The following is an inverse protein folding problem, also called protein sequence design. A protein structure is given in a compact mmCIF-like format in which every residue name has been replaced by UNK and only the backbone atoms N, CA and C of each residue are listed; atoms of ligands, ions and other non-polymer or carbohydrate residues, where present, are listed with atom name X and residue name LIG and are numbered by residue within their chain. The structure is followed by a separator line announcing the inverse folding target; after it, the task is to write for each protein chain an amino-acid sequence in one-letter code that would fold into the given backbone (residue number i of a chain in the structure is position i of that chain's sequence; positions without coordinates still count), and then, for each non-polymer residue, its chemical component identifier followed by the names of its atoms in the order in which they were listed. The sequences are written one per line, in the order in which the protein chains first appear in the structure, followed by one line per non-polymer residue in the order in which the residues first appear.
data_IF_235794561375
#
_entry.id   IF_235794561375
#
_cell.length_a   1.000
_cell.length_b   1.000
_cell.length_c   1.000
_cell.angle_alpha   90.00
_cell.angle_beta   90.00
_cell.angle_gamma   90.00
#
_symmetry.space_group_name_H-M   'P 1'
#
loop_
_entity.id
_entity.type
_entity.pdbx_description
1 polymer ?
#
# COMPACT_ATOMS: atom_id res chain seq x y z
N UNK A 1 -2.87 -4.20 11.49
CA UNK A 1 -3.61 -3.63 10.92
C UNK A 1 -3.51 -3.65 9.44
N UNK A 2 -4.69 -3.87 8.56
CA UNK A 2 -4.12 -3.89 6.49
C UNK A 2 -4.74 -2.10 6.05
N UNK A 3 -3.77 -2.02 5.75
CA UNK A 3 -4.28 -0.86 4.68
C UNK A 3 -3.48 -0.80 2.83
N UNK A 4 -4.39 -0.07 2.38
CA UNK A 4 -3.96 0.21 0.50
C UNK A 4 -3.36 1.57 0.71
N UNK A 5 -2.82 1.55 0.08
CA UNK A 5 -2.07 3.00 0.05
C UNK A 5 -2.05 2.81 -1.46
N UNK A 6 -2.76 4.42 -2.13
CA UNK A 6 -2.61 4.35 -3.33
C UNK A 6 -2.23 5.79 -3.65
N UNK A 7 -1.05 6.25 -4.52
CA UNK A 7 -0.94 8.03 -4.69
C UNK A 7 -0.24 7.84 -5.97
N UNK A 8 -1.47 9.05 -6.30
CA UNK A 8 -1.70 9.71 -7.61
C UNK A 8 -1.18 11.25 -7.89
N UNK A 9 0.10 11.48 -8.28
CA UNK A 9 0.78 12.52 -8.65
C UNK A 9 -0.17 12.84 -9.62
N UNK A 10 -0.44 14.68 -9.60
CA UNK A 10 -1.09 15.29 -10.55
C UNK A 10 -0.61 16.47 -11.12
N UNK A 11 -0.27 16.55 -12.32
CA UNK A 11 0.39 17.70 -12.88
C UNK A 11 1.59 17.57 -12.98
N UNK A 12 2.17 16.32 -13.65
CA UNK A 12 3.43 15.56 -13.98
C UNK A 12 3.87 16.21 -15.25
N UNK A 13 2.94 16.67 -15.97
CA UNK A 13 3.33 16.88 -17.77
C UNK A 13 3.29 15.41 -18.49
N UNK A 14 3.17 14.19 -17.47
CA UNK A 14 3.10 13.00 -18.37
C UNK A 14 2.24 12.01 -17.56
N UNK A 15 1.94 11.05 -18.54
CA UNK A 15 0.91 9.47 -17.97
C UNK A 15 1.51 8.94 -17.60
N UNK A 16 3.21 8.65 -17.98
CA UNK A 16 3.67 7.18 -17.63
C UNK A 16 4.42 8.28 -15.96
N UNK A 17 3.38 7.16 -15.02
CA UNK A 17 4.17 7.46 -13.47
C UNK A 17 5.35 6.42 -12.89
N UNK A 18 5.59 5.53 -13.36
CA UNK A 18 6.31 4.38 -12.78
C UNK A 18 7.44 4.67 -12.97
N UNK A 19 8.11 5.93 -12.87
CA UNK A 19 9.67 6.76 -12.61
C UNK A 19 9.37 7.09 -11.13
N UNK A 20 8.20 8.18 -10.54
CA UNK A 20 8.08 8.70 -9.59
C UNK A 20 7.22 7.46 -8.65
N UNK A 21 6.49 6.58 -8.82
CA UNK A 21 5.85 5.36 -8.11
C UNK A 21 7.02 4.51 -7.68
N UNK A 22 8.28 4.66 -8.56
CA UNK A 22 9.28 3.63 -8.42
C UNK A 22 10.11 4.45 -6.43
N UNK A 23 10.01 5.55 -6.09
CA UNK A 23 10.07 6.28 -4.88
C UNK A 23 9.42 6.09 -4.51
N UNK A 24 8.34 5.88 -4.15
CA UNK A 24 7.05 5.74 -3.17
C UNK A 24 7.18 4.25 -2.79
N UNK A 25 7.43 2.91 -3.57
CA UNK A 25 7.56 2.05 -3.13
C UNK A 25 9.07 1.66 -2.52
N UNK A 26 10.01 2.47 -2.79
CA UNK A 26 11.08 2.20 -2.53
C UNK A 26 10.92 2.90 -0.63
N UNK A 27 10.56 3.62 -0.40
CA UNK A 27 10.11 3.83 0.74
C UNK A 27 9.39 3.05 1.63
N UNK A 28 8.29 2.38 0.91
CA UNK A 28 7.50 1.14 2.07
C UNK A 28 8.37 0.35 1.93
N UNK A 29 8.80 -0.01 0.97
CA UNK A 29 10.36 -1.29 1.07
C UNK A 29 11.45 -1.25 2.69
N UNK A 30 11.81 -0.23 2.28
CA UNK A 30 12.68 0.65 3.51
C UNK A 30 11.81 0.85 5.05
N UNK A 31 10.60 0.68 5.28
CA UNK A 31 9.62 0.82 6.38
C UNK A 31 9.71 -0.07 6.91
N UNK A 32 10.36 -1.69 6.83
CA UNK A 32 10.51 -2.57 7.17
C UNK A 32 9.06 -3.08 8.08
N UNK A 33 7.78 -2.77 7.10
CA UNK A 33 6.39 -3.21 7.46
C UNK A 33 6.38 -3.91 6.24
N UNK A 34 5.84 -5.33 6.68
CA UNK A 34 4.84 -6.09 5.53
C UNK A 34 4.19 -5.52 4.68
N UNK A 35 4.36 -5.92 3.21
CA UNK A 35 3.76 -5.26 2.39
C UNK A 35 3.92 -5.80 1.15
N UNK A 36 2.45 -5.87 0.01
CA UNK A 36 2.56 -6.26 -1.27
C UNK A 36 2.09 -5.28 -2.24
N UNK A 37 3.13 -4.97 -3.25
CA UNK A 37 2.37 -4.24 -4.28
C UNK A 37 1.33 -4.59 -5.36
N UNK A 38 0.30 -4.13 -5.62
CA UNK A 38 -0.58 -4.39 -6.89
C UNK A 38 -0.26 -3.31 -7.99
N UNK A 39 -1.25 -4.03 -8.94
CA UNK A 39 -1.32 -2.66 -10.53
C UNK A 39 -2.09 -1.54 -9.66
N UNK A 40 -2.71 -1.50 -8.67
CA UNK A 40 -3.55 -0.29 -8.54
C UNK A 40 -3.10 0.68 -6.68
N UNK A 41 -2.65 -0.01 -6.51
CA UNK A 41 -2.05 0.30 -5.12
C UNK A 41 -1.42 -1.04 -4.28
N UNK A 42 -0.33 -0.22 -2.90
CA UNK A 42 0.33 -1.66 -2.44
C UNK A 42 -0.60 -1.38 -0.82
N UNK A 43 -0.46 -2.83 -1.07
CA UNK A 43 -1.08 -3.34 0.67
C UNK A 43 -0.12 -3.46 1.36
N UNK A 44 -0.38 -2.68 3.23
CA UNK A 44 0.41 -2.81 4.09
C UNK A 44 0.01 -3.48 5.04
N UNK A 45 1.06 -4.05 5.73
CA UNK A 45 0.50 -4.03 7.30
C UNK A 45 1.02 -3.81 8.77
N UNK A 46 0.75 -3.49 9.92
CA UNK A 46 1.66 -3.04 10.63
C UNK A 46 0.28 -2.02 11.01
N UNK A 47 1.16 -1.48 12.10
CA UNK A 47 0.41 -0.35 13.39
C UNK A 47 -0.14 1.11 12.94
N UNK A 48 -1.25 1.22 13.41
CA UNK A 48 -1.57 2.65 13.09
C UNK A 48 -1.02 3.99 12.52
N UNK A 49 -0.24 3.77 13.88
CA UNK A 49 0.72 5.36 13.98
C UNK A 49 2.15 4.89 12.95
N UNK A 50 2.29 3.90 12.75
CA UNK A 50 3.44 3.19 11.45
C UNK A 50 2.93 3.36 9.89
N UNK A 51 1.92 2.73 9.59
CA UNK A 51 1.11 3.32 8.66
C UNK A 51 1.17 4.20 8.43
N UNK A 52 0.62 5.36 8.92
CA UNK A 52 0.17 6.91 8.79
C UNK A 52 1.33 7.11 8.69
N UNK A 53 2.39 7.06 9.47
CA UNK A 53 3.76 7.88 9.37
C UNK A 53 3.98 7.19 8.00
N UNK A 54 4.41 6.13 7.49
CA UNK A 54 4.60 5.99 5.72
C UNK A 54 3.58 6.45 4.85
N UNK A 55 2.74 6.61 5.07
CA UNK A 55 1.24 7.32 4.26
C UNK A 55 1.74 9.11 4.29
N UNK A 56 2.43 9.12 5.21
CA UNK A 56 2.51 10.64 5.31
C UNK A 56 4.27 11.05 4.39
N UNK A 57 5.04 10.06 4.35
CA UNK A 57 6.39 9.91 3.64
C UNK A 57 6.04 9.77 2.61
N UNK A 58 5.75 8.83 2.16
CA UNK A 58 5.23 8.70 0.81
C UNK A 58 4.17 10.15 0.19
N UNK A 59 3.48 10.66 0.90
CA UNK A 59 2.73 11.63 0.11
C UNK A 59 3.55 12.93 0.10
N UNK A 60 4.80 13.34 0.88
CA UNK A 60 5.63 14.53 1.21
C UNK A 60 6.58 14.09 0.26
N UNK A 61 7.24 12.67 -0.17
CA UNK A 61 7.88 12.16 -1.30
C UNK A 61 7.71 12.74 -2.81
N UNK A 62 6.40 12.42 -2.82
CA UNK A 62 5.30 12.71 -3.97
C UNK A 62 5.27 14.05 -4.63
N UNK A 63 5.23 15.01 -3.20
CA UNK A 63 4.74 16.55 -3.33
C UNK A 63 6.19 17.17 -4.36
N UNK A 64 7.69 16.52 -3.60
CA UNK A 64 8.19 17.10 -3.63
C UNK A 64 8.64 17.28 -5.73
N UNK A 65 7.70 15.85 -6.77
CA UNK A 65 8.00 15.96 -7.76
C UNK A 65 6.66 16.25 -8.65
N UNK A 66 5.86 16.23 -8.11
CA UNK A 66 4.25 17.25 -8.13
C UNK A 66 3.73 17.82 -7.88
N UNK A 67 3.28 19.24 -8.40
CA UNK A 67 2.81 20.33 -7.40
C UNK A 67 1.02 19.79 -6.71
N UNK A 68 0.46 18.76 -7.01
CA UNK A 68 -0.93 18.04 -6.09
C UNK A 68 -0.62 16.57 -6.05
N UNK A 69 -0.81 16.09 -4.91
CA UNK A 69 -1.15 14.41 -4.51
C UNK A 69 -2.53 14.31 -4.24
N UNK A 70 -2.60 13.82 -5.09
CA UNK A 70 -3.93 12.42 -4.58
C UNK A 70 -4.15 10.69 -4.10
N UNK A 71 -4.18 10.96 -2.70
CA UNK A 71 -3.92 9.82 -2.39
C UNK A 71 -5.30 8.79 -1.59
N UNK A 72 -4.99 8.28 -1.77
CA UNK A 72 -6.34 7.02 -1.24
C UNK A 72 -5.64 6.02 -0.14
N UNK A 73 -6.33 5.79 1.30
CA UNK A 73 -6.10 4.97 2.04
C UNK A 73 -7.50 4.43 2.52
N UNK A 74 -7.03 2.86 2.08
CA UNK A 74 -7.96 2.30 2.87
C UNK A 74 -7.86 0.79 3.70
N UNK A 75 -8.61 1.30 4.66
CA UNK A 75 -8.19 0.54 6.54
C UNK A 75 -8.96 -0.51 6.79
N UNK A 76 -8.44 -1.83 7.09
CA UNK A 76 -8.91 -2.55 7.48
C UNK A 76 -8.65 -2.91 8.77
N UNK A 77 -8.91 -2.52 9.99
CA UNK A 77 -8.49 -2.78 11.32
C UNK A 77 -9.91 -3.55 12.00
N UNK A 78 -9.80 -4.85 12.85
CA UNK A 78 -10.13 -5.69 13.56
C UNK A 78 -9.15 -6.28 14.65
N UNK A 79 -10.13 -6.13 15.66
CA UNK A 79 -9.47 -6.61 17.42
C UNK A 79 -9.79 -7.79 17.57
N UNK A 80 -9.88 -8.61 16.40
CA UNK A 80 -9.96 -9.86 16.62
C UNK A 80 -9.25 -11.44 16.43
N UNK A 81 -8.59 -10.41 15.19
CA UNK A 81 -7.29 -10.87 14.75
C UNK A 81 -5.89 -9.93 14.65
N UNK A 82 -5.41 -9.82 15.95
CA UNK A 82 -4.38 -9.07 16.19
C UNK A 82 -2.96 -10.45 15.78
N UNK A 83 -2.28 -9.92 14.77
CA UNK A 83 -0.90 -10.19 14.56
C UNK A 83 -0.55 -9.75 13.10
N UNK A 84 0.78 -10.54 12.85
CA UNK A 84 1.47 -10.52 11.43
C UNK A 84 0.96 -11.39 10.39
N UNK A 85 1.24 -11.05 9.43
CA UNK A 85 0.58 -12.26 8.14
C UNK A 85 -0.60 -11.78 7.42
N UNK A 86 -1.22 -11.07 7.88
CA UNK A 86 -2.88 -11.13 7.53
C UNK A 86 -2.88 -10.79 5.76
N UNK A 87 -1.93 -10.42 5.34
CA UNK A 87 -2.26 -10.21 3.72
C UNK A 87 -1.67 -11.52 2.98
N UNK A 88 -1.13 -12.57 3.62
CA UNK A 88 -1.27 -13.72 3.04
C UNK A 88 -2.46 -14.85 3.92
N UNK A 89 -2.97 -14.71 4.71
CA UNK A 89 -4.19 -15.59 5.32
C UNK A 89 -5.30 -15.17 4.52
N UNK A 90 -5.59 -13.66 4.28
CA UNK A 90 -6.72 -13.14 3.33
C UNK A 90 -6.73 -14.06 2.33
N UNK A 91 -5.70 -14.23 1.59
CA UNK A 91 -5.76 -14.70 0.16
C UNK A 91 -6.08 -16.20 0.42
N UNK A 92 -5.18 -17.00 1.32
CA UNK A 92 -5.37 -18.26 1.72
C UNK A 92 -6.87 -18.31 1.63
N UNK A 93 -7.52 -17.87 2.70
CA UNK A 93 -9.10 -17.80 3.05
C UNK A 93 -9.73 -18.15 1.96
N UNK A 94 -9.53 -17.18 0.73
CA UNK A 94 -10.39 -17.29 -0.61
C UNK A 94 -9.94 -18.08 -0.91
N UNK A 95 -8.64 -18.67 -1.25
CA UNK A 95 -8.62 -19.44 -2.20
C UNK A 95 -9.44 -20.93 -1.43
N UNK A 96 -9.34 -21.38 -0.28
CA UNK A 96 -9.75 -22.31 0.52
C UNK A 96 -11.28 -22.13 0.15
N UNK A 97 -11.74 -21.37 0.65
CA UNK A 97 -13.56 -21.44 -0.17
C UNK A 97 -13.91 -21.46 -1.45
N UNK A 98 -12.91 -20.68 -2.14
CA UNK A 98 -12.97 -20.93 -3.93
C UNK A 98 -12.44 -22.37 -4.14
N UNK A 99 -12.13 -23.31 -3.39
CA UNK A 99 -11.60 -24.12 -3.90
C UNK A 99 -10.01 -24.56 -4.84
N UNK A 100 -9.36 -23.16 -5.20
CA UNK A 100 -8.26 -23.33 -6.21
C UNK A 100 -7.39 -22.06 -5.49
N UNK A 101 -6.40 -22.06 -6.19
CA UNK A 101 -5.32 -21.08 -6.11
C UNK A 101 -5.57 -20.35 -6.82
N UNK A 102 -5.74 -18.57 -6.21
CA UNK A 102 -5.85 -17.27 -7.18
C UNK A 102 -4.82 -16.90 -7.91
N UNK A 103 -4.62 -16.05 -9.04
CA UNK A 103 -3.84 -15.55 -10.11
C UNK A 103 -3.76 -13.94 -9.14
N UNK A 104 -2.21 -14.07 -8.99
CA UNK A 104 -1.78 -13.10 -7.54
C UNK A 104 -0.84 -12.31 -8.19
#
# INVERSE_FOLDING_TARGET
MLALLDVVPIGTGSASLSGLLAQVVTLIDQSGLDYRVGPMGTTVEGEWDQIMALAKRCRDATLHTADRVMMTIQIDDRKDQPGAGRITAKVQSLEAKVGKPLKQ
#
